data_IF_566687500921
#
_entry.id   IF_566687500921
#
_cell.length_a   1.000
_cell.length_b   1.000
_cell.length_c   1.000
_cell.angle_alpha   90.00
_cell.angle_beta   90.00
_cell.angle_gamma   90.00
#
_symmetry.space_group_name_H-M   'P 1'
#
loop_
_entity.id
_entity.type
_entity.pdbx_description
1 polymer ?
#
# COMPACT_ATOMS: atom_id res chain seq x y z
N UNK A 1 -4.79 3.09 -12.67
CA UNK A 1 -4.21 4.46 -12.59
C UNK A 1 -2.58 4.19 -13.36
N UNK A 2 -2.09 4.75 -13.95
CA UNK A 2 -0.96 4.70 -14.32
C UNK A 2 0.35 4.56 -12.67
N UNK A 3 1.44 3.93 -12.78
CA UNK A 3 2.20 4.33 -11.50
C UNK A 3 2.82 5.54 -11.51
N UNK A 4 2.89 6.00 -10.29
CA UNK A 4 3.35 7.76 -9.93
C UNK A 4 4.54 7.34 -8.92
N UNK A 5 5.50 6.92 -8.99
CA UNK A 5 6.65 6.55 -8.17
C UNK A 5 6.93 7.95 -7.19
N UNK A 6 7.40 7.95 -6.17
CA UNK A 6 7.67 9.17 -5.39
C UNK A 6 9.27 9.40 -4.66
N UNK A 7 10.00 8.25 -5.07
CA UNK A 7 11.54 8.15 -5.33
C UNK A 7 11.48 6.52 -5.76
N UNK A 8 13.35 6.89 -6.27
CA UNK A 8 14.08 5.51 -6.50
C UNK A 8 13.43 3.71 -6.12
N UNK A 9 13.30 4.05 -4.47
CA UNK A 9 12.31 2.91 -3.81
C UNK A 9 11.25 2.84 -4.64
N UNK A 10 10.13 3.80 -5.06
CA UNK A 10 8.48 3.22 -5.90
C UNK A 10 8.95 3.58 -7.32
N UNK A 11 10.53 3.52 -7.75
CA UNK A 11 10.48 3.20 -9.31
C UNK A 11 10.97 1.71 -9.20
N UNK A 12 12.17 1.27 -7.47
CA UNK A 12 12.29 -0.64 -7.90
C UNK A 12 10.94 -1.18 -7.97
N UNK A 13 9.79 -0.48 -6.84
CA UNK A 13 8.80 -1.50 -7.08
C UNK A 13 7.82 -1.80 -7.95
N UNK A 14 7.89 -0.29 -8.84
CA UNK A 14 6.95 -0.57 -10.20
C UNK A 14 7.94 -1.45 -11.55
N UNK A 15 8.92 -1.20 -11.02
CA UNK A 15 10.07 -2.63 -11.86
C UNK A 15 10.27 -3.83 -11.64
N UNK A 16 9.70 -4.56 -10.34
CA UNK A 16 9.24 -5.70 -9.85
C UNK A 16 8.03 -6.21 -10.19
N UNK A 17 6.92 -5.16 -9.92
CA UNK A 17 5.58 -5.56 -10.71
C UNK A 17 5.48 -5.68 -11.95
N UNK A 18 6.23 -4.92 -12.64
CA UNK A 18 6.62 -5.24 -14.35
C UNK A 18 7.42 -6.16 -14.77
N UNK A 19 8.02 -6.65 -13.57
CA UNK A 19 8.99 -8.11 -13.93
C UNK A 19 8.29 -9.79 -13.24
N UNK A 20 7.38 -9.26 -12.38
CA UNK A 20 6.34 -10.12 -11.69
C UNK A 20 5.11 -10.24 -13.38
N UNK A 21 4.89 -9.59 -13.76
CA UNK A 21 3.75 -10.13 -14.66
C UNK A 21 4.18 -10.48 -15.86
N UNK A 22 5.56 -9.90 -16.36
CA UNK A 22 6.56 -10.81 -17.15
C UNK A 22 6.57 -12.55 -16.82
N UNK A 23 6.63 -12.73 -15.89
CA UNK A 23 6.99 -14.15 -15.18
C UNK A 23 5.56 -14.49 -14.89
N UNK A 24 4.34 -13.63 -14.96
CA UNK A 24 3.07 -14.88 -14.60
C UNK A 24 2.73 -14.99 -16.23
N UNK A 25 2.95 -13.94 -17.25
CA UNK A 25 2.42 -14.25 -18.14
C UNK A 25 3.42 -14.92 -19.14
N UNK A 26 4.84 -15.55 -19.32
CA UNK A 26 5.49 -16.06 -19.80
C UNK A 26 5.65 -17.33 -19.53
N UNK A 27 5.90 -17.73 -18.03
CA UNK A 27 6.07 -18.54 -17.08
C UNK A 27 4.80 -19.22 -16.59
N UNK A 28 3.79 -19.11 -16.15
CA UNK A 28 2.95 -19.49 -15.68
C UNK A 28 2.85 -18.95 -13.97
N UNK A 29 4.01 -18.52 -13.23
CA UNK A 29 3.93 -18.37 -12.02
C UNK A 29 2.76 -17.58 -11.89
N UNK A 30 2.07 -17.53 -10.59
CA UNK A 30 1.22 -16.43 -9.68
C UNK A 30 2.35 -15.80 -8.91
N UNK A 31 2.03 -14.70 -9.16
CA UNK A 31 2.28 -13.50 -8.76
C UNK A 31 1.27 -12.68 -7.93
N UNK A 32 1.79 -12.24 -6.80
CA UNK A 32 0.19 -10.77 -6.14
C UNK A 32 1.36 -10.06 -5.63
N UNK A 33 0.96 -8.60 -6.24
CA UNK A 33 1.41 -7.42 -5.66
C UNK A 33 0.91 -6.93 -4.89
N UNK A 34 1.18 -7.19 -3.34
CA UNK A 34 0.34 -6.42 -2.19
C UNK A 34 1.78 -4.34 -2.41
N UNK A 35 0.50 -3.91 -2.46
CA UNK A 35 1.21 -2.45 -2.39
C UNK A 35 0.89 -1.75 -0.99
N UNK A 36 1.80 -2.34 -0.09
CA UNK A 36 1.66 -1.87 1.17
C UNK A 36 1.75 -0.52 1.48
N UNK A 37 0.53 -0.16 2.52
CA UNK A 37 0.76 1.41 3.37
C UNK A 37 1.14 1.67 4.30
N UNK A 38 0.79 2.26 4.79
CA UNK A 38 1.42 2.02 6.54
C UNK A 38 1.55 0.93 7.05
N UNK A 39 2.27 0.11 7.17
CA UNK A 39 2.43 -0.77 7.80
C UNK A 39 2.88 -0.54 9.28
N UNK A 40 1.99 -0.56 10.73
CA UNK A 40 2.30 -0.08 11.55
C UNK A 40 1.66 -0.64 12.75
N UNK A 41 2.61 -0.63 14.13
CA UNK A 41 1.32 -1.38 15.26
C UNK A 41 0.21 -0.51 15.59
N UNK A 42 0.30 0.49 14.93
CA UNK A 42 -0.60 2.03 15.21
C UNK A 42 -0.50 2.88 14.76
N UNK A 43 -1.62 3.81 14.38
CA UNK A 43 -1.30 5.17 13.35
C UNK A 43 -0.66 6.09 14.52
N UNK A 44 0.67 7.06 13.59
CA UNK A 44 1.52 7.51 14.36
C UNK A 44 1.34 9.14 13.73
N UNK A 45 0.94 8.96 12.60
CA UNK A 45 0.91 10.33 11.90
C UNK A 45 -0.97 10.71 11.00
N UNK A 46 -1.12 11.61 10.63
CA UNK A 46 -2.36 12.06 10.43
C UNK A 46 -2.67 11.00 9.00
N UNK A 47 -1.39 11.05 8.23
CA UNK A 47 -1.54 10.21 6.91
C UNK A 47 -2.05 8.74 7.18
N UNK A 48 -1.53 8.83 7.99
CA UNK A 48 -1.58 6.84 8.66
C UNK A 48 -3.37 6.72 8.88
N UNK A 49 -4.06 7.85 9.03
CA UNK A 49 -5.71 7.90 8.92
C UNK A 49 -6.40 7.31 7.96
N UNK A 50 -5.46 7.29 6.36
CA UNK A 50 -5.85 6.96 5.19
C UNK A 50 -5.19 6.16 4.62
N UNK A 51 -3.52 5.78 5.50
CA UNK A 51 -2.78 4.67 4.64
C UNK A 51 -2.91 3.59 5.49
N UNK A 52 -3.10 3.75 6.39
CA UNK A 52 -2.57 2.41 7.31
C UNK A 52 -2.83 0.80 7.67
N UNK A 53 -2.21 -0.04 7.97
CA UNK A 53 -2.19 -1.18 7.78
C UNK A 53 -2.42 -1.95 8.90
N UNK A 54 -3.11 -2.36 9.48
CA UNK A 54 -2.84 -3.10 11.13
C UNK A 54 -1.71 -4.45 10.61
N UNK A 55 -1.30 -4.90 11.68
CA UNK A 55 -0.66 -6.47 11.83
C UNK A 55 -1.49 -7.15 11.05
N UNK A 56 -3.17 -7.67 11.30
CA UNK A 56 -4.08 -8.23 11.41
C UNK A 56 -4.45 -8.29 9.91
N UNK A 57 -4.78 -7.32 9.27
CA UNK A 57 -5.40 -6.78 8.05
C UNK A 57 -3.60 -7.68 7.14
N UNK A 58 -2.81 -6.83 7.85
CA UNK A 58 -1.18 -7.33 6.76
C UNK A 58 -1.01 -9.02 6.56
N UNK A 59 -1.51 -9.78 8.05
CA UNK A 59 -1.49 -11.12 7.65
C UNK A 59 -2.51 -11.84 7.11
N UNK A 60 -3.76 -10.96 7.10
CA UNK A 60 -5.50 -11.20 6.15
C UNK A 60 -4.89 -11.44 4.35
N UNK A 61 -4.17 -10.43 4.13
CA UNK A 61 -4.03 -10.24 2.67
C UNK A 61 -2.73 -11.14 1.95
N UNK A 62 -1.73 -11.32 3.54
CA UNK A 62 -1.01 -12.27 2.97
C UNK A 62 -1.43 -13.50 3.10
N UNK A 63 -2.39 -14.24 3.25
CA UNK A 63 -2.72 -15.59 3.80
C UNK A 63 -3.71 -15.21 2.33
N UNK A 64 -4.17 -14.29 2.12
CA UNK A 64 -5.16 -14.68 1.00
C UNK A 64 -4.35 -14.54 -0.58
N UNK A 65 -3.25 -13.73 -0.13
CA UNK A 65 -2.57 -14.08 -1.58
C UNK A 65 -2.06 -15.27 -1.58
N UNK A 66 -1.20 -15.87 -0.87
CA UNK A 66 -0.85 -17.51 -0.71
C UNK A 66 -2.18 -18.40 -0.99
N UNK A 67 -3.12 -18.30 -0.40
CA UNK A 67 -4.16 -19.33 -0.71
C UNK A 67 -5.42 -19.01 -1.86
N UNK A 68 -5.57 -17.99 -2.10
CA UNK A 68 -6.31 -17.68 -3.22
C UNK A 68 -6.66 -18.58 -4.80
N UNK A 69 -6.96 -19.14 -5.04
CA UNK A 69 -7.17 -20.15 -6.09
C UNK A 69 -7.25 -19.19 -7.48
N UNK A 70 -6.47 -19.86 -8.41
CA UNK A 70 -6.79 -19.38 -9.93
C UNK A 70 -6.25 -17.78 -10.05
N UNK A 71 -5.66 -17.18 -9.05
CA UNK A 71 -4.92 -16.22 -9.49
C UNK A 71 -3.80 -16.53 -10.41
N UNK A 72 -3.30 -15.38 -11.55
CA UNK A 72 -2.32 -15.39 -12.44
C UNK A 72 -1.32 -14.32 -11.86
N UNK A 73 -1.57 -13.49 -12.12
CA UNK A 73 -1.23 -11.89 -11.75
C UNK A 73 -2.34 -10.72 -11.47
N UNK A 74 -2.11 -10.27 -10.13
CA UNK A 74 -2.54 -9.22 -9.36
C UNK A 74 -1.28 -7.91 -8.63
N UNK A 75 -1.87 -7.08 -8.82
CA UNK A 75 -1.17 -5.99 -7.99
C UNK A 75 -2.43 -4.73 -7.62
N UNK A 76 -2.68 -5.15 -6.00
CA UNK A 76 -3.90 -4.38 -5.08
C UNK A 76 -2.62 -3.64 -3.93
N UNK A 77 -3.29 -2.69 -3.52
CA UNK A 77 -3.11 -1.63 -2.12
C UNK A 77 -3.89 -2.87 -0.94
N UNK A 78 -2.58 -2.95 -0.20
CA UNK A 78 -3.17 -3.73 1.03
C UNK A 78 -2.59 -2.38 2.03
N UNK A 79 -4.19 -2.30 2.61
CA UNK A 79 -4.46 -1.53 3.41
C UNK A 79 -5.52 -1.65 4.36
N UNK A 80 -5.64 -1.10 5.84
CA UNK A 80 -6.86 -1.51 6.68
C UNK A 80 -8.31 -0.91 6.06
N UNK A 81 -9.13 -0.84 6.44
CA UNK A 81 -10.52 -0.58 5.97
C UNK A 81 -10.63 0.84 6.37
N UNK A 82 -9.82 1.62 6.62
CA UNK A 82 -9.40 2.95 7.13
C UNK A 82 -10.83 4.20 6.72
N UNK A 83 -11.49 4.68 7.38
CA UNK A 83 -12.62 5.54 6.76
C UNK A 83 -11.85 6.70 5.83
N UNK A 84 -10.86 6.99 5.92
CA UNK A 84 -10.43 8.15 4.75
C UNK A 84 -9.47 7.90 4.29
N UNK A 85 -9.17 6.41 3.68
CA UNK A 85 -8.75 5.77 2.68
C UNK A 85 -9.03 6.55 1.15
N UNK A 86 -7.85 6.79 0.25
CA UNK A 86 -8.20 6.77 -1.09
C UNK A 86 -7.52 6.00 -2.23
N UNK A 87 -7.42 4.67 -1.67
CA UNK A 87 -7.25 3.50 -2.29
C UNK A 87 -8.14 2.74 -2.00
N UNK A 88 -8.71 2.20 -3.43
CA UNK A 88 -9.37 1.03 -4.01
C UNK A 88 -8.96 -0.75 -3.26
N UNK A 89 -9.55 -1.34 -2.50
CA UNK A 89 -9.29 -2.46 -1.57
C UNK A 89 -10.02 -3.90 -2.66
N UNK A 90 -10.71 -3.36 -4.24
CA UNK A 90 -11.29 -4.41 -5.18
C UNK A 90 -10.00 -5.10 -5.00
N UNK A 91 -9.29 -5.24 -5.19
CA UNK A 91 -7.89 -6.52 -5.81
C UNK A 91 -7.58 -6.83 -4.54
N UNK A 92 -7.85 -6.91 -3.06
CA UNK A 92 -7.98 -7.51 -2.65
C UNK A 92 -9.15 -8.30 -1.71
N UNK A 93 -9.96 -7.94 -2.29
CA UNK A 93 -11.48 -8.50 -2.80
C UNK A 93 -11.79 -9.60 -3.42
N UNK A 94 -10.84 -9.72 -4.64
CA UNK A 94 -10.79 -10.12 -5.28
C UNK A 94 -9.53 -11.56 -4.97
N UNK A 95 -8.62 -11.61 -3.79
CA UNK A 95 -8.13 -12.39 -3.68
C UNK A 95 -9.27 -12.85 -2.06
N UNK A 96 -10.13 -12.77 -1.97
CA UNK A 96 -11.24 -13.08 -0.89
C UNK A 96 -10.41 -12.56 0.13
N UNK A 97 -10.48 -11.67 0.29
CA UNK A 97 -9.87 -11.13 1.72
C UNK A 97 -10.46 -9.46 1.78
N UNK A 98 -11.15 -9.17 2.86
CA UNK A 98 -11.74 -8.13 3.08
C UNK A 98 -11.19 -7.47 4.95
N UNK A 99 -10.42 -6.36 4.74
CA UNK A 99 -9.81 -5.53 6.23
C UNK A 99 -10.75 -5.52 6.85
N UNK A 100 -10.44 -5.05 8.23
CA UNK A 100 -11.39 -4.75 9.55
C UNK A 100 -11.18 -4.30 9.91
N UNK A 101 -9.71 -4.13 10.29
CA UNK A 101 -9.54 -2.71 11.00
C UNK A 101 -9.60 -1.20 10.32
N UNK A 102 -10.10 0.11 11.10
CA UNK A 102 -10.02 1.39 10.91
C UNK A 102 -9.05 2.08 11.42
N UNK A 103 -8.35 2.64 10.96
CA UNK A 103 -7.34 3.66 11.70
C UNK A 103 -8.44 4.82 12.58
N UNK A 104 -9.55 5.06 12.09
CA UNK A 104 -10.20 6.55 12.27
C UNK A 104 -10.63 6.35 14.06
N UNK A 105 -10.35 4.85 14.71
CA UNK A 105 -10.36 4.72 16.22
C UNK A 105 -9.51 5.24 16.59
N UNK A 106 -8.26 5.60 16.23
CA UNK A 106 -6.95 6.75 16.97
C UNK A 106 -7.02 8.29 16.60
N UNK A 107 -8.12 8.56 15.85
CA UNK A 107 -8.05 9.88 15.11
C UNK A 107 -7.66 11.04 16.13
N UNK A 108 -8.35 10.91 17.54
CA UNK A 108 -8.10 11.84 18.08
C UNK A 108 -7.32 11.71 18.93
N UNK A 109 -6.44 10.81 18.90
CA UNK A 109 -5.07 11.00 19.89
C UNK A 109 -3.72 10.89 18.52
N UNK A 110 -4.08 11.53 17.48
CA UNK A 110 -2.55 11.94 16.69
C UNK A 110 -2.39 13.21 16.95
N UNK A 111 -1.30 13.68 16.47
CA UNK A 111 -0.64 14.77 16.71
C UNK A 111 -1.35 15.81 15.42
N UNK A 112 -1.22 17.05 15.42
CA UNK A 112 -1.48 18.05 14.30
C UNK A 112 -0.75 17.77 13.29
N UNK A 113 -1.81 17.46 11.95
CA UNK A 113 -0.80 17.71 10.56
C UNK A 113 0.60 18.78 10.59
N UNK A 114 1.65 18.08 10.25
CA UNK A 114 3.13 19.11 10.13
C UNK A 114 3.22 19.11 8.93
N UNK A 115 4.07 20.62 8.76
CA UNK A 115 4.36 20.86 7.25
C UNK A 115 4.47 20.07 6.20
N UNK A 116 4.85 18.80 6.03
CA UNK A 116 5.22 17.71 5.35
C UNK A 116 3.96 17.14 4.85
N UNK A 117 3.01 17.16 5.46
CA UNK A 117 1.93 16.28 4.91
C UNK A 117 0.78 17.06 4.20
N UNK A 118 1.07 18.45 4.61
CA UNK A 118 0.54 19.63 3.50
C UNK A 118 0.60 19.46 1.87
N UNK A 119 1.56 18.53 1.20
CA UNK A 119 1.86 17.95 -0.07
C UNK A 119 0.26 17.86 -0.71
N UNK A 120 -0.26 17.57 -0.13
CA UNK A 120 -1.56 16.04 -0.11
C UNK A 120 -1.29 14.99 -1.39
N UNK A 121 0.01 15.01 -1.20
CA UNK A 121 0.54 13.72 -2.44
C UNK A 121 0.51 12.15 -1.16
N UNK A 122 -0.03 11.51 -1.72
CA UNK A 122 -0.11 9.99 -1.66
C UNK A 122 0.80 9.52 -0.45
N UNK A 123 2.49 9.79 -0.91
CA UNK A 123 3.66 9.13 -0.86
C UNK A 123 4.40 10.01 0.84
N UNK A 124 3.02 11.17 1.13
CA UNK A 124 3.63 12.03 1.90
C UNK A 124 5.11 12.79 2.08
N UNK A 125 5.95 12.66 3.10
CA UNK A 125 7.69 13.25 2.80
C UNK A 125 8.25 12.86 1.48
N UNK A 126 7.76 11.51 1.35
CA UNK A 126 8.63 10.55 0.82
C UNK A 126 9.07 11.42 -1.24
N UNK A 127 7.42 11.82 -1.48
CA UNK A 127 7.40 12.63 -2.67
C UNK A 127 7.98 13.98 -2.48
N UNK A 128 8.62 14.61 -1.63
CA UNK A 128 9.65 15.46 -1.86
C UNK A 128 10.81 15.71 -2.80
N UNK A 129 11.43 16.83 -3.43
CA UNK A 129 12.35 16.64 -3.99
C UNK A 129 13.62 16.46 -3.74
N UNK A 130 13.67 16.79 -2.22
CA UNK A 130 14.44 16.68 -1.09
C UNK A 130 15.22 15.17 -0.88
N UNK A 131 13.73 14.44 -0.75
CA UNK A 131 13.58 13.02 -0.39
C UNK A 131 14.72 12.21 -1.01
N UNK A 132 14.67 12.80 -2.64
CA UNK A 132 15.37 12.04 -3.84
C UNK A 132 16.69 12.28 -3.87
N UNK A 133 16.76 13.89 -3.70
CA UNK A 133 18.04 14.37 -4.30
C UNK A 133 19.69 13.40 -3.78
N UNK A 134 19.19 13.47 -2.53
CA UNK A 134 20.60 12.30 -1.97
C UNK A 134 20.99 11.26 -2.78
N UNK A 135 20.00 10.35 -3.58
CA UNK A 135 20.46 9.24 -4.08
C UNK A 135 20.69 9.38 -5.39
N UNK A 136 20.58 11.02 -6.22
CA UNK A 136 21.13 10.89 -7.54
C UNK A 136 22.50 11.85 -7.44
#
# INVERSE_FOLDING_TARGET
MPPRPDGLYGVSKAAVEALGRLYADKFGVSVVCLRIGSFENAPTERRHLATWLSPRDCLGFVRAALTAPGIRFTAGYAVSANTRRFWDIEAGAALGYAPVDDAEVFASGLPPEGDSAESGLQGGAYASAEHTLPHV
#
